data_IF_100225707709
#
_entry.id   IF_100225707709
#
_cell.length_a   1.000
_cell.length_b   1.000
_cell.length_c   1.000
_cell.angle_alpha   90.00
_cell.angle_beta   90.00
_cell.angle_gamma   90.00
#
_symmetry.space_group_name_H-M   'P 1'
#
loop_
_entity.id
_entity.type
_entity.pdbx_description
1 polymer ?
#
# COMPACT_ATOMS: atom_id res chain seq x y z
N UNK A 1 25.58 3.94 -6.62
CA UNK A 1 25.01 3.31 -7.81
C UNK A 1 25.16 3.83 -9.35
N UNK A 2 25.68 5.56 -9.37
CA UNK A 2 25.54 6.32 -10.64
C UNK A 2 26.29 5.79 -11.61
N UNK A 3 27.56 5.20 -11.44
CA UNK A 3 28.36 4.80 -12.30
C UNK A 3 27.98 3.41 -13.34
N UNK A 4 27.29 2.86 -12.70
CA UNK A 4 26.56 1.70 -13.50
C UNK A 4 25.37 1.86 -14.05
N UNK A 5 24.26 3.07 -13.98
CA UNK A 5 23.14 3.39 -14.96
C UNK A 5 23.95 3.67 -15.65
N UNK A 6 24.70 4.84 -15.30
CA UNK A 6 25.48 5.37 -16.42
C UNK A 6 26.47 4.49 -17.68
N UNK A 7 27.17 3.71 -17.26
CA UNK A 7 27.75 2.75 -17.87
C UNK A 7 27.06 1.63 -18.70
N UNK A 8 25.82 1.36 -18.09
CA UNK A 8 24.90 0.40 -19.29
C UNK A 8 24.34 1.70 -20.17
N UNK A 9 23.78 2.88 -19.79
CA UNK A 9 23.47 3.52 -20.78
C UNK A 9 24.05 4.62 -22.22
N UNK A 10 25.29 4.43 -21.79
CA UNK A 10 26.51 4.72 -22.77
C UNK A 10 26.54 3.82 -24.00
N UNK A 11 26.95 4.68 -25.81
CA UNK A 11 26.15 4.25 -26.68
C UNK A 11 26.93 3.10 -26.79
N UNK A 12 27.88 2.62 -26.02
CA UNK A 12 28.59 0.90 -26.06
C UNK A 12 28.07 0.26 -24.90
N UNK A 13 26.94 0.90 -24.32
CA UNK A 13 26.14 0.03 -23.46
C UNK A 13 24.89 -0.97 -23.84
N UNK A 14 24.33 -1.33 -22.82
CA UNK A 14 22.82 -2.22 -23.18
C UNK A 14 22.28 -1.74 -23.80
N UNK A 15 21.46 -2.44 -24.79
CA UNK A 15 20.41 -1.80 -25.78
C UNK A 15 19.10 -1.56 -24.77
N UNK A 16 18.62 -2.51 -24.12
CA UNK A 16 17.50 -2.36 -23.25
C UNK A 16 17.72 -1.52 -22.44
N UNK A 17 18.68 -1.15 -21.69
CA UNK A 17 18.77 -0.24 -20.43
C UNK A 17 18.75 1.24 -21.34
N UNK A 18 19.70 1.19 -22.42
CA UNK A 18 19.07 2.62 -23.33
C UNK A 18 17.63 3.19 -23.83
N UNK A 19 17.25 2.41 -24.66
CA UNK A 19 16.15 2.06 -24.79
C UNK A 19 14.80 2.57 -23.33
N UNK A 20 15.31 2.39 -22.22
CA UNK A 20 13.91 2.72 -21.31
C UNK A 20 13.96 4.07 -21.12
N UNK A 21 12.78 4.92 -21.09
CA UNK A 21 12.53 6.07 -20.30
C UNK A 21 11.63 5.91 -18.81
N UNK A 22 11.36 7.36 -18.36
CA UNK A 22 10.56 7.44 -17.12
C UNK A 22 8.92 6.32 -17.40
N UNK A 23 8.71 6.24 -18.69
CA UNK A 23 7.60 5.65 -18.53
C UNK A 23 7.63 4.06 -19.34
N UNK A 24 8.18 3.57 -19.93
CA UNK A 24 8.65 2.48 -19.83
C UNK A 24 9.25 1.56 -18.34
N UNK A 25 9.93 2.31 -17.71
CA UNK A 25 9.89 1.98 -16.18
C UNK A 25 8.57 2.11 -15.06
N UNK A 26 7.74 2.61 -15.19
CA UNK A 26 6.85 2.27 -14.48
C UNK A 26 6.45 1.07 -13.87
N UNK A 27 6.16 0.17 -15.12
CA UNK A 27 5.43 -1.00 -14.96
C UNK A 27 6.66 -1.68 -13.69
N UNK A 28 8.21 -2.00 -14.10
CA UNK A 28 9.06 -1.98 -13.56
C UNK A 28 9.09 -1.72 -11.60
N UNK A 29 8.81 -0.47 -11.50
CA UNK A 29 9.11 0.26 -10.54
C UNK A 29 7.80 -0.14 -9.57
N UNK A 30 6.46 -0.60 -9.93
CA UNK A 30 5.30 -1.25 -9.52
C UNK A 30 5.85 -2.56 -9.28
N UNK A 31 6.37 -3.26 -10.25
CA UNK A 31 6.59 -4.67 -9.96
C UNK A 31 7.61 -5.14 -8.86
N UNK A 32 8.51 -4.29 -8.64
CA UNK A 32 9.93 -3.89 -7.48
C UNK A 32 9.18 -3.89 -6.34
N UNK A 33 8.57 -2.68 -6.40
CA UNK A 33 7.69 -2.48 -4.98
C UNK A 33 6.77 -3.33 -4.14
N UNK A 34 6.23 -4.21 -5.11
CA UNK A 34 5.57 -5.70 -4.64
C UNK A 34 6.07 -6.69 -4.19
N UNK A 35 7.39 -6.96 -5.07
CA UNK A 35 8.13 -8.04 -4.83
C UNK A 35 8.73 -7.71 -3.15
N UNK A 36 9.32 -6.54 -3.44
CA UNK A 36 9.63 -5.75 -1.45
C UNK A 36 8.85 -6.12 -0.66
N UNK A 37 7.39 -6.12 -1.33
CA UNK A 37 6.23 -5.66 -0.29
C UNK A 37 5.73 -7.05 0.61
N UNK A 38 6.31 -8.36 -0.56
CA UNK A 38 6.08 -9.91 -0.16
C UNK A 38 6.92 -10.16 0.52
N UNK A 39 8.33 -9.62 0.12
CA UNK A 39 9.68 -10.17 1.05
C UNK A 39 9.00 -9.89 2.43
N UNK A 40 8.89 -8.54 2.48
CA UNK A 40 8.59 -8.35 4.04
C UNK A 40 8.05 -9.03 4.94
N UNK A 41 7.08 -10.14 4.50
CA UNK A 41 6.49 -11.17 5.17
C UNK A 41 7.50 -12.14 5.74
N UNK A 42 8.71 -12.18 5.31
CA UNK A 42 9.38 -12.71 5.83
C UNK A 42 10.57 -12.56 6.66
N UNK A 43 10.36 -11.12 6.95
CA UNK A 43 11.05 -10.26 7.97
C UNK A 43 12.43 -10.09 7.19
N UNK A 44 13.64 -10.02 8.02
CA UNK A 44 14.94 -9.61 7.73
C UNK A 44 15.89 -10.90 7.08
N UNK A 45 15.36 -11.02 5.78
CA UNK A 45 16.07 -12.06 4.82
C UNK A 45 16.89 -11.51 3.70
N UNK A 46 17.70 -12.48 3.62
CA UNK A 46 18.34 -11.72 2.19
C UNK A 46 17.71 -11.98 0.95
N UNK A 47 16.72 -12.24 0.53
CA UNK A 47 15.70 -12.21 -0.36
C UNK A 47 15.38 -10.58 0.08
N UNK A 48 14.74 -10.59 1.72
CA UNK A 48 14.27 -8.45 1.73
C UNK A 48 15.19 -7.64 1.07
N UNK A 49 16.39 -8.08 1.17
CA UNK A 49 17.84 -7.16 0.81
C UNK A 49 18.15 -7.35 -0.30
N UNK A 50 17.73 -8.15 -1.34
CA UNK A 50 17.50 -8.51 -3.06
C UNK A 50 16.07 -7.33 -3.58
N UNK A 51 15.43 -7.72 -2.95
CA UNK A 51 14.27 -7.04 -3.51
C UNK A 51 14.34 -5.27 -3.02
N UNK A 52 14.96 -5.23 -2.13
CA UNK A 52 14.93 -3.71 -1.87
C UNK A 52 16.18 -3.34 -2.42
N UNK A 53 17.47 -4.16 -3.20
CA UNK A 53 18.48 -3.29 -3.96
C UNK A 53 17.84 -3.11 -5.31
N UNK A 54 17.05 -3.94 -5.86
CA UNK A 54 15.97 -4.05 -7.45
C UNK A 54 15.07 -2.47 -7.25
N UNK A 55 14.50 -2.59 -5.97
CA UNK A 55 13.89 -0.89 -5.96
C UNK A 55 14.86 0.03 -5.88
N UNK A 56 15.77 0.14 -5.11
CA UNK A 56 16.68 1.10 -5.46
C UNK A 56 17.34 1.14 -6.71
N UNK A 57 17.49 0.49 -7.72
CA UNK A 57 17.49 0.43 -8.92
C UNK A 57 16.83 1.19 -9.69
N UNK A 58 15.73 0.92 -9.47
CA UNK A 58 14.60 1.89 -10.34
C UNK A 58 14.76 3.01 -9.66
N UNK A 59 14.89 3.35 -8.59
CA UNK A 59 15.44 4.83 -8.04
C UNK A 59 16.58 5.27 -9.25
N UNK A 60 17.90 4.47 -8.35
CA UNK A 60 19.10 4.87 -9.43
C UNK A 60 18.96 5.29 -10.82
N UNK A 61 17.98 4.38 -11.66
CA UNK A 61 17.67 4.59 -13.59
C UNK A 61 16.40 5.74 -13.65
N UNK A 62 16.00 6.06 -13.33
CA UNK A 62 15.38 7.19 -12.83
C UNK A 62 16.11 8.43 -12.69
N UNK A 63 17.00 8.30 -11.64
CA UNK A 63 17.92 9.51 -11.30
C UNK A 63 18.93 9.81 -12.69
N UNK A 64 19.42 8.58 -13.17
CA UNK A 64 20.25 8.33 -14.87
C UNK A 64 19.41 9.39 -15.18
N UNK A 65 18.23 8.90 -15.86
CA UNK A 65 17.41 9.71 -16.91
C UNK A 65 17.10 11.38 -16.74
N UNK A 66 17.05 11.58 -15.24
CA UNK A 66 17.04 12.78 -15.26
C UNK A 66 18.22 13.59 -15.30
N UNK A 67 19.34 12.73 -15.21
CA UNK A 67 21.09 13.45 -14.96
C UNK A 67 21.40 13.94 -17.03
N UNK A 68 20.55 12.41 -17.89
CA UNK A 68 20.70 12.87 -19.14
C UNK A 68 19.69 14.03 -19.15
N UNK A 69 18.33 14.55 -19.25
CA UNK A 69 18.00 15.45 -19.16
C UNK A 69 18.51 16.68 -18.98
N UNK A 70 19.23 17.02 -18.00
CA UNK A 70 19.75 17.68 -17.04
C UNK A 70 18.72 18.91 -15.92
N UNK A 71 18.06 17.82 -15.64
CA UNK A 71 17.21 18.12 -14.61
C UNK A 71 17.45 18.00 -13.41
N UNK A 72 17.79 16.41 -13.11
CA UNK A 72 17.69 16.54 -11.42
C UNK A 72 18.78 14.54 -11.25
N UNK A 73 19.75 15.04 -10.59
CA UNK A 73 20.80 13.50 -10.44
C UNK A 73 20.21 12.88 -8.96
N UNK A 74 20.93 11.93 -8.60
CA UNK A 74 20.64 10.71 -8.02
C UNK A 74 21.31 11.94 -6.10
N UNK A 75 22.41 12.72 -6.15
CA UNK A 75 22.47 13.22 -5.40
C UNK A 75 21.23 14.39 -5.20
N UNK A 76 20.76 15.58 -6.08
CA UNK A 76 19.44 15.83 -5.47
C UNK A 76 18.02 15.06 -5.00
N UNK A 77 18.08 14.25 -5.82
CA UNK A 77 17.02 12.72 -5.09
C UNK A 77 17.00 12.62 -3.34
N UNK A 78 18.41 12.03 -3.23
CA UNK A 78 19.03 11.74 -1.87
C UNK A 78 18.96 13.67 -0.58
N UNK A 79 19.20 14.54 -1.31
CA UNK A 79 19.49 15.65 -0.91
C UNK A 79 17.48 16.61 -0.62
N UNK A 80 16.63 16.52 -1.68
CA UNK A 80 15.79 16.15 -1.36
C UNK A 80 15.14 16.07 -0.02
N UNK A 81 14.95 14.16 -0.17
CA UNK A 81 14.57 13.31 0.74
C UNK A 81 14.74 13.80 2.46
N UNK A 82 16.58 14.58 2.43
CA UNK A 82 17.21 14.60 3.61
C UNK A 82 16.68 15.93 4.16
N UNK A 83 16.52 17.03 3.61
CA UNK A 83 15.95 18.24 3.67
C UNK A 83 14.30 17.82 4.49
N UNK A 84 13.83 17.13 3.46
CA UNK A 84 12.13 16.78 3.88
C UNK A 84 12.32 16.39 5.52
N UNK A 85 12.98 15.34 5.63
CA UNK A 85 13.08 14.41 6.55
C UNK A 85 13.25 15.31 8.06
N UNK A 86 15.13 16.05 7.41
CA UNK A 86 15.20 17.19 8.62
C UNK A 86 14.01 17.95 9.31
N UNK A 87 13.24 18.68 8.05
CA UNK A 87 12.48 19.61 8.17
C UNK A 87 11.42 19.14 9.03
N UNK A 88 10.81 17.80 8.92
CA UNK A 88 9.24 17.27 9.50
C UNK A 88 10.08 16.46 10.36
N UNK A 89 11.38 16.48 11.15
CA UNK A 89 11.56 15.93 12.16
C UNK A 89 11.97 16.93 13.02
N UNK A 90 11.34 18.24 13.74
CA UNK A 90 12.67 19.19 14.57
C UNK A 90 12.14 18.44 15.76
N UNK A 91 11.54 17.34 16.35
CA UNK A 91 12.01 16.67 17.31
C UNK A 91 13.29 16.23 17.76
N UNK A 92 13.76 15.78 16.74
CA UNK A 92 15.24 14.98 16.37
C UNK A 92 16.24 16.12 16.09
N UNK A 93 15.69 16.70 15.07
CA UNK A 93 17.04 17.71 14.77
C UNK A 93 16.88 19.25 14.93
N UNK A 94 16.48 19.69 15.95
CA UNK A 94 15.85 20.84 16.58
C UNK A 94 15.51 20.88 17.87
N UNK A 95 14.44 21.93 18.45
CA UNK A 95 14.20 22.11 19.43
C UNK A 95 12.98 21.67 20.24
N UNK A 96 11.93 21.26 19.06
CA UNK A 96 11.02 20.51 19.20
C UNK A 96 10.73 19.35 20.33
N UNK A 97 9.93 19.11 20.66
CA UNK A 97 9.36 18.14 21.69
C UNK A 97 8.44 17.31 21.10
N UNK A 98 8.72 15.84 21.15
CA UNK A 98 7.54 14.84 20.79
C UNK A 98 7.72 13.81 21.55
N UNK A 99 6.92 13.41 22.89
CA UNK A 99 7.20 12.14 23.45
C UNK A 99 6.24 11.31 23.08
N UNK A 100 5.49 10.82 22.45
CA UNK A 100 4.53 9.96 21.99
C UNK A 100 4.55 9.87 20.16
N UNK A 101 3.92 8.94 19.79
CA UNK A 101 3.70 8.81 18.29
C UNK A 101 2.56 9.38 17.94
N UNK A 102 1.88 9.64 18.74
CA UNK A 102 0.71 10.45 18.31
C UNK A 102 1.27 11.96 18.29
N UNK A 103 1.93 12.78 19.15
CA UNK A 103 2.98 13.69 19.25
C UNK A 103 3.23 13.85 17.85
N UNK A 104 3.88 13.01 17.54
CA UNK A 104 5.15 13.36 16.24
C UNK A 104 3.77 13.33 15.20
N UNK A 105 2.87 12.39 14.82
CA UNK A 105 1.55 12.37 13.59
C UNK A 105 0.96 13.87 13.52
N UNK A 106 0.77 14.62 15.29
CA UNK A 106 0.34 15.58 14.74
C UNK A 106 1.20 16.89 14.63
N UNK A 107 2.27 16.74 14.87
CA UNK A 107 3.53 17.57 13.95
C UNK A 107 3.59 17.48 12.77
N UNK A 108 4.04 16.39 12.45
CA UNK A 108 3.76 16.46 10.82
C UNK A 108 2.52 16.74 10.13
N UNK A 109 1.44 16.62 10.72
CA UNK A 109 0.13 17.13 9.79
C UNK A 109 0.33 18.43 9.81
N UNK A 110 0.69 19.13 10.64
CA UNK A 110 0.79 21.02 10.56
C UNK A 110 1.74 20.92 10.09
N UNK A 111 3.07 20.28 9.72
CA UNK A 111 3.68 20.33 8.83
C UNK A 111 3.69 20.61 7.57
N UNK A 112 2.98 19.07 7.17
CA UNK A 112 2.67 19.27 5.71
C UNK A 112 1.75 19.78 5.28
N UNK A 113 0.58 20.85 6.26
CA UNK A 113 -0.49 21.29 5.73
C UNK A 113 0.44 23.02 5.43
N UNK A 114 1.35 23.39 6.31
CA UNK A 114 2.18 24.60 5.55
C UNK A 114 3.34 24.48 4.48
N UNK A 115 3.91 23.11 4.20
CA UNK A 115 3.90 22.22 3.06
C UNK A 115 3.19 22.85 1.87
N UNK A 116 1.90 22.31 1.88
CA UNK A 116 1.05 22.40 1.03
C UNK A 116 0.64 23.57 0.43
N UNK A 117 0.33 24.67 1.51
CA UNK A 117 0.42 25.98 1.14
C UNK A 117 1.51 27.04 0.70
N UNK A 118 2.67 26.36 0.77
CA UNK A 118 3.65 27.12 0.60
C UNK A 118 3.91 26.42 -1.49
N UNK A 119 3.65 25.37 -1.32
CA UNK A 119 3.92 24.73 -2.41
C UNK A 119 2.74 25.13 -3.46
N UNK A 120 1.60 25.60 -2.75
CA UNK A 120 0.80 26.06 -3.87
C UNK A 120 0.98 27.73 -4.09
N UNK A 121 1.43 28.08 -3.05
CA UNK A 121 1.83 29.58 -3.46
C UNK A 121 2.81 29.92 -4.21
N UNK A 122 3.93 28.93 -4.41
CA UNK A 122 5.01 28.42 -5.05
C UNK A 122 4.95 28.19 -6.52
N UNK A 123 4.01 27.66 -6.90
CA UNK A 123 3.06 27.47 -8.24
C UNK A 123 2.16 28.42 -8.66
N UNK A 124 2.06 29.49 -7.73
CA UNK A 124 0.81 30.30 -8.43
C UNK A 124 1.93 32.04 -8.24
N UNK A 125 3.29 31.56 -8.86
CA UNK A 125 4.17 32.60 -9.14
C UNK A 125 3.43 33.52 -10.03
N UNK A 126 3.09 34.97 -9.72
CA UNK A 126 2.72 36.38 -9.91
C UNK A 126 1.70 36.54 -11.53
N UNK A 127 1.21 35.39 -11.70
CA UNK A 127 -0.19 35.18 -12.70
C UNK A 127 -1.07 35.68 -12.06
N UNK A 128 -1.59 36.82 -12.95
CA UNK A 128 -2.73 37.78 -12.40
C UNK A 128 -3.74 36.94 -11.38
N UNK A 129 -3.83 37.96 -10.52
CA UNK A 129 -4.86 37.79 -9.71
C UNK A 129 -6.86 37.92 -10.07
N UNK A 130 -6.92 37.75 -11.40
CA UNK A 130 -8.26 37.70 -11.99
C UNK A 130 -9.13 36.24 -11.79
N UNK A 131 -8.03 35.20 -11.72
CA UNK A 131 -8.64 33.71 -11.80
C UNK A 131 -8.84 32.96 -10.30
N UNK A 132 -8.82 33.64 -9.55
CA UNK A 132 -8.39 33.22 -7.88
C UNK A 132 -9.84 32.10 -7.06
N UNK A 133 -9.96 30.70 -7.59
CA UNK A 133 -11.08 30.47 -7.00
C UNK A 133 -10.41 28.86 -6.65
N UNK A 134 -9.74 28.18 -7.58
CA UNK A 134 -9.42 26.97 -7.05
C UNK A 134 -8.29 26.30 -5.78
N UNK A 135 -8.20 26.55 -5.05
CA UNK A 135 -7.58 26.54 -3.83
C UNK A 135 -7.74 24.53 -4.35
N UNK A 136 -6.84 24.38 -3.96
CA UNK A 136 -6.07 22.42 -3.68
C UNK A 136 -6.92 22.22 -3.07
N UNK A 137 -8.22 21.22 -2.89
CA UNK A 137 -9.12 20.50 -1.85
C UNK A 137 -7.76 19.65 -1.04
N UNK A 138 -9.04 19.11 -0.26
CA UNK A 138 -8.20 18.59 1.05
C UNK A 138 -7.62 16.85 -0.09
N UNK A 139 -8.58 16.48 -1.11
CA UNK A 139 -7.82 14.89 -1.74
C UNK A 139 -6.70 15.39 -2.59
N UNK A 140 -6.47 16.39 -2.94
CA UNK A 140 -5.81 16.77 -3.71
C UNK A 140 -4.19 15.83 -3.68
N UNK A 141 -3.23 15.13 -4.56
CA UNK A 141 -2.30 14.63 -4.51
C UNK A 141 -1.99 13.39 -3.88
N UNK A 142 -3.23 12.94 -4.04
CA UNK A 142 -3.68 11.19 -3.83
C UNK A 142 -3.37 10.76 -5.26
N UNK A 143 -2.26 9.95 -5.40
CA UNK A 143 -1.77 9.12 -6.62
C UNK A 143 -3.25 8.71 -7.54
N UNK A 144 -3.50 8.82 -9.10
CA UNK A 144 -4.51 7.96 -9.20
C UNK A 144 -3.46 6.80 -9.52
N UNK A 145 -2.35 6.45 -9.54
CA UNK A 145 -2.00 4.86 -9.54
C UNK A 145 -1.91 4.04 -8.31
N UNK A 146 -2.85 4.62 -7.24
CA UNK A 146 -3.24 3.49 -6.45
C UNK A 146 -3.99 2.81 -6.26
N UNK A 147 -3.45 1.48 -5.90
CA UNK A 147 -4.90 0.72 -5.81
C UNK A 147 -6.34 1.00 -5.29
N UNK A 148 -7.19 0.83 -5.74
CA UNK A 148 -8.72 1.58 -5.47
C UNK A 148 -8.87 1.48 -3.76
N UNK A 149 -8.03 0.33 -3.05
CA UNK A 149 -9.07 0.43 -1.33
C UNK A 149 -7.62 1.41 -0.93
N UNK A 150 -6.31 1.25 -1.07
CA UNK A 150 -5.30 2.11 -0.71
C UNK A 150 -5.63 3.73 -1.10
N UNK A 151 -6.08 3.82 -2.26
CA UNK A 151 -6.53 5.40 -2.52
C UNK A 151 -7.63 5.34 -1.45
N UNK A 152 -8.72 4.83 -1.76
CA UNK A 152 -10.10 5.22 -0.46
C UNK A 152 -9.49 4.90 0.71
N UNK A 153 -8.66 4.54 1.54
CA UNK A 153 -8.28 4.24 2.92
C UNK A 153 -7.30 5.64 2.77
N UNK A 154 -6.90 6.37 2.15
CA UNK A 154 -6.09 7.32 1.89
C UNK A 154 -6.91 8.39 1.68
N UNK A 155 -7.91 8.62 1.34
CA UNK A 155 -9.20 9.96 1.13
C UNK A 155 -9.47 10.02 2.50
N UNK A 156 -9.96 9.00 2.77
CA UNK A 156 -10.82 9.11 4.24
C UNK A 156 -9.91 9.36 5.54
N UNK A 157 -8.35 8.64 5.36
CA UNK A 157 -7.66 9.65 6.37
C UNK A 157 -7.72 10.72 6.43
N UNK A 158 -7.66 11.18 5.25
CA UNK A 158 -7.45 12.67 4.67
C UNK A 158 -8.65 13.39 5.06
N UNK A 159 -9.36 13.14 5.13
CA UNK A 159 -10.88 13.37 5.16
C UNK A 159 -11.40 13.64 7.03
N UNK A 160 -10.61 12.60 7.50
CA UNK A 160 -10.85 12.22 8.61
C UNK A 160 -9.84 13.37 10.16
N UNK A 161 -8.44 13.50 9.13
CA UNK A 161 -7.75 14.72 9.50
C UNK A 161 -8.47 15.93 9.95
N UNK A 162 -9.67 16.48 8.99
CA UNK A 162 -10.41 17.41 9.12
C UNK A 162 -11.36 17.43 9.81
N UNK A 163 -12.09 16.80 10.81
CA UNK A 163 -12.65 16.12 11.51
C UNK A 163 -14.39 15.54 10.64
N UNK A 164 -13.81 14.97 9.34
CA UNK A 164 -15.08 14.28 8.52
C UNK A 164 -14.55 12.93 8.92
N UNK A 165 -15.17 12.85 9.75
CA UNK A 165 -14.81 11.02 10.68
C UNK A 165 -16.51 10.64 11.04
N UNK A 166 -16.60 9.40 11.42
CA UNK A 166 -17.79 8.89 12.19
C UNK A 166 -17.28 8.89 13.39
N UNK A 167 -17.76 8.99 14.98
CA UNK A 167 -17.47 9.10 15.54
C UNK A 167 -17.54 7.76 16.41
N UNK A 168 -17.93 6.95 16.10
CA UNK A 168 -17.54 5.25 16.21
C UNK A 168 -17.84 3.98 15.30
N UNK A 169 -17.21 3.19 15.74
CA UNK A 169 -16.90 1.96 14.63
C UNK A 169 -18.57 1.16 14.33
N UNK A 170 -19.39 1.27 15.50
CA UNK A 170 -21.10 0.89 15.35
C UNK A 170 -21.63 1.96 13.90
N UNK A 171 -21.15 3.01 13.69
CA UNK A 171 -22.00 3.94 12.85
C UNK A 171 -21.67 3.80 11.80
N UNK A 172 -20.09 3.53 11.54
CA UNK A 172 -19.51 2.81 9.76
C UNK A 172 -20.34 1.54 9.73
N UNK A 173 -20.34 0.27 10.76
CA UNK A 173 -20.96 -0.66 10.54
C UNK A 173 -22.26 -1.14 10.26
N UNK A 174 -23.03 0.03 10.78
CA UNK A 174 -24.79 0.21 10.38
C UNK A 174 -24.92 0.84 8.88
N UNK A 175 -23.61 1.65 8.62
CA UNK A 175 -23.79 2.29 7.23
C UNK A 175 -22.89 1.08 6.22
N UNK A 176 -22.44 0.24 6.67
CA UNK A 176 -22.35 -1.04 5.97
C UNK A 176 -23.48 -2.15 5.91
N UNK A 177 -24.51 -1.95 6.45
CA UNK A 177 -25.72 -2.74 6.42
C UNK A 177 -26.73 -1.89 5.64
N UNK A 178 -27.01 -0.68 5.99
CA UNK A 178 -27.66 0.15 4.85
C UNK A 178 -27.32 0.48 3.23
N UNK A 179 -25.74 -0.06 3.04
CA UNK A 179 -25.26 0.34 1.43
C UNK A 179 -25.57 -1.08 1.24
N UNK A 180 -25.34 -2.43 1.85
CA UNK A 180 -26.05 -3.96 1.68
C UNK A 180 -27.16 -3.89 1.31
N UNK A 181 -28.03 -3.56 1.76
CA UNK A 181 -29.40 -3.12 1.94
C UNK A 181 -29.94 -2.14 0.61
N UNK A 182 -29.13 -0.92 0.08
CA UNK A 182 -29.47 -0.63 -0.95
C UNK A 182 -28.97 -1.15 -2.27
N UNK A 183 -27.68 -2.10 -2.25
CA UNK A 183 -27.31 -2.70 -3.26
C UNK A 183 -28.47 -3.90 -3.48
N UNK A 184 -29.17 -4.55 -2.66
CA UNK A 184 -29.98 -5.75 -2.77
C UNK A 184 -31.33 -5.05 -3.05
N UNK A 185 -31.82 -3.84 -3.25
CA UNK A 185 -32.66 -3.08 -3.46
C UNK A 185 -32.54 -2.41 -5.38
N UNK A 186 -30.96 -2.36 -5.67
CA UNK A 186 -30.87 -2.00 -7.32
C UNK A 186 -31.53 -3.01 -8.40
N UNK A 187 -32.12 -2.27 -9.02
CA UNK A 187 -32.77 -2.47 -9.72
C UNK A 187 -32.26 -2.67 -11.32
N UNK A 188 -31.46 -1.78 -11.41
CA UNK A 188 -30.80 -1.59 -12.72
C UNK A 188 -29.10 -1.88 -12.70
N UNK A 189 -28.16 -2.27 -13.08
CA UNK A 189 -27.11 -2.49 -13.34
C UNK A 189 -26.30 -1.38 -13.13
N UNK A 190 -26.47 -0.40 -13.59
CA UNK A 190 -26.22 1.44 -13.41
C UNK A 190 -26.16 1.55 -11.62
N UNK A 191 -27.35 1.65 -11.13
CA UNK A 191 -27.16 1.29 -9.78
C UNK A 191 -26.58 0.28 -8.87
N UNK A 192 -26.59 -0.75 -9.19
CA UNK A 192 -26.05 -2.15 -9.07
C UNK A 192 -24.29 -1.62 -8.92
N UNK A 193 -23.85 -1.14 -9.85
CA UNK A 193 -22.50 -1.04 -9.71
C UNK A 193 -22.28 0.50 -8.67
N UNK A 194 -23.15 1.38 -8.64
CA UNK A 194 -22.74 2.35 -7.70
C UNK A 194 -22.48 1.84 -6.26
N UNK A 195 -23.71 0.89 -6.02
CA UNK A 195 -24.00 0.85 -4.60
C UNK A 195 -23.12 -0.45 -4.06
N UNK A 196 -22.75 -0.78 -5.43
CA UNK A 196 -21.48 -2.21 -4.42
C UNK A 196 -20.12 -1.04 -4.70
N UNK A 197 -20.13 0.06 -5.22
CA UNK A 197 -18.76 0.88 -5.07
C UNK A 197 -19.27 1.91 -3.64
N UNK A 198 -20.26 1.99 -3.05
CA UNK A 198 -20.00 3.04 -2.19
C UNK A 198 -20.00 1.54 -0.81
N UNK A 199 -20.82 0.14 -1.07
CA UNK A 199 -20.21 -0.75 -0.22
C UNK A 199 -18.71 -0.88 0.16
N UNK A 200 -17.95 -0.63 -1.19
CA UNK A 200 -16.46 -1.17 -1.11
C UNK A 200 -15.73 0.12 -0.33
N UNK A 201 -16.38 1.11 -0.51
CA UNK A 201 -15.71 2.19 0.18
C UNK A 201 -15.93 2.24 1.49
N UNK A 202 -17.49 1.77 2.27
CA UNK A 202 -17.60 1.88 3.51
C UNK A 202 -17.03 0.94 3.98
N UNK A 203 -16.76 -0.33 3.61
CA UNK A 203 -16.06 -1.44 3.60
C UNK A 203 -14.37 -1.12 4.33
N UNK A 204 -13.50 0.11 3.16
CA UNK A 204 -12.81 0.72 3.63
C UNK A 204 -12.52 1.33 4.70
N UNK A 205 -13.57 1.95 4.86
CA UNK A 205 -13.86 3.13 5.84
C UNK A 205 -14.17 2.08 7.65
N UNK A 206 -14.44 0.74 7.82
CA UNK A 206 -14.29 -0.10 8.37
C UNK A 206 -12.82 -0.48 9.00
N UNK A 207 -12.35 -0.96 8.30
CA UNK A 207 -10.87 -1.21 7.99
C UNK A 207 -10.35 -0.20 8.42
N UNK A 208 -10.06 1.08 8.24
CA UNK A 208 -9.29 2.25 8.32
C UNK A 208 -9.87 2.50 10.11
N UNK A 209 -10.58 2.68 10.48
CA UNK A 209 -11.61 2.48 11.93
C UNK A 209 -10.67 1.57 12.96
N UNK A 210 -10.22 0.10 12.73
CA UNK A 210 -9.79 -0.79 13.08
C UNK A 210 -8.72 -0.78 12.99
N UNK A 211 -7.63 -0.08 12.47
CA UNK A 211 -6.30 0.24 11.92
C UNK A 211 -5.72 -0.83 11.07
N UNK A 212 -6.28 -1.25 10.07
CA UNK A 212 -6.46 -2.23 9.20
C UNK A 212 -5.76 -1.59 8.09
N UNK A 213 -4.80 -2.26 7.44
CA UNK A 213 -4.14 -1.80 5.90
C UNK A 213 -4.90 -2.33 5.32
N UNK A 214 -5.70 -1.73 4.44
CA UNK A 214 -7.19 -2.31 3.50
C UNK A 214 -6.39 -3.27 2.60
N UNK A 215 -5.61 -2.43 1.47
CA UNK A 215 -5.13 -3.25 0.48
C UNK A 215 -4.38 -4.65 0.84
N UNK A 216 -3.46 -4.25 1.78
CA UNK A 216 -2.83 -5.71 2.35
C UNK A 216 -3.35 -6.98 2.93
N UNK A 217 -5.10 -6.22 3.63
CA UNK A 217 -5.51 -7.42 3.94
C UNK A 217 -6.64 -8.03 3.01
N UNK A 218 -6.94 -7.32 1.91
CA UNK A 218 -7.14 -8.53 0.83
C UNK A 218 -6.72 -8.90 -0.06
N UNK A 219 -5.30 -8.69 0.11
CA UNK A 219 -4.11 -9.50 -0.62
C UNK A 219 -3.74 -10.43 0.28
N UNK A 220 -3.59 -10.76 1.35
CA UNK A 220 -3.90 -11.37 2.43
C UNK A 220 -4.93 -12.91 1.96
N UNK A 221 -6.32 -12.06 2.13
CA UNK A 221 -6.78 -13.22 1.65
C UNK A 221 -7.38 -13.82 0.53
N UNK A 222 -6.74 -13.19 -0.99
CA UNK A 222 -6.41 -13.71 -2.18
C UNK A 222 -5.26 -14.88 -2.08
N UNK A 223 -4.32 -14.38 -1.27
CA UNK A 223 -3.50 -15.23 -1.47
C UNK A 223 -4.17 -16.79 -0.28
N UNK A 224 -4.25 -16.63 0.55
CA UNK A 224 -5.27 -17.57 1.23
C UNK A 224 -6.03 -18.21 0.64
N UNK A 225 -7.14 -17.86 -0.23
CA UNK A 225 -7.87 -18.38 -1.52
C UNK A 225 -7.19 -19.16 -2.64
N UNK A 226 -6.03 -18.80 -2.87
CA UNK A 226 -5.16 -19.21 -3.98
C UNK A 226 -4.88 -20.52 -3.58
N UNK A 227 -4.04 -20.71 -2.24
CA UNK A 227 -3.26 -21.84 -1.58
C UNK A 227 -4.53 -22.62 -1.36
N UNK A 228 -5.82 -22.18 -0.65
CA UNK A 228 -6.62 -23.92 -0.63
C UNK A 228 -7.10 -23.61 -2.29
N UNK A 229 -7.38 -23.67 -3.51
CA UNK A 229 -8.04 -23.96 -4.18
C UNK A 229 -7.08 -24.70 -4.88
N UNK A 230 -5.71 -24.01 -4.94
CA UNK A 230 -4.69 -25.10 -5.31
C UNK A 230 -4.16 -26.54 -4.33
N UNK A 231 -4.54 -26.40 -3.50
CA UNK A 231 -4.91 -28.02 -2.34
C UNK A 231 -6.37 -28.88 -3.01
N UNK A 232 -6.84 -28.26 -3.13
CA UNK A 232 -8.35 -28.36 -3.76
C UNK A 232 -8.15 -29.10 -4.68
N UNK A 233 -7.63 -28.69 -6.05
CA UNK A 233 -7.02 -29.04 -6.87
C UNK A 233 -6.06 -30.32 -7.05
N UNK A 234 -5.01 -30.72 -5.79
CA UNK A 234 -4.60 -31.56 -5.82
C UNK A 234 -5.33 -32.81 -4.83
N UNK A 235 -6.66 -32.50 -4.06
CA UNK A 235 -7.20 -34.01 -3.81
C UNK A 235 -7.98 -34.09 -4.78
N UNK A 236 -8.56 -32.92 -6.14
CA UNK A 236 -9.07 -33.92 -7.19
C UNK A 236 -8.16 -34.46 -7.80
N UNK A 237 -7.32 -33.99 -8.07
CA UNK A 237 -5.99 -34.96 -8.66
C UNK A 237 -5.84 -36.33 -8.12
N UNK A 238 -5.69 -36.71 -7.23
CA UNK A 238 -5.63 -37.38 -6.53
C UNK A 238 -6.72 -38.55 -6.53
N UNK A 239 -7.97 -37.80 -6.66
CA UNK A 239 -9.16 -38.78 -6.92
C UNK A 239 -9.43 -39.17 -8.26
N UNK A 240 -8.64 -39.00 -9.09
CA UNK A 240 -8.69 -39.24 -10.36
C UNK A 240 -9.92 -38.53 -11.33
N UNK A 241 -10.79 -37.42 -10.86
CA UNK A 241 -11.60 -36.94 -11.10
C UNK A 241 -11.38 -35.60 -11.59
N UNK A 242 -11.84 -35.25 -12.61
CA UNK A 242 -11.91 -33.54 -13.36
C UNK A 242 -12.54 -32.41 -12.55
N UNK A 243 -11.90 -31.43 -12.24
CA UNK A 243 -12.74 -30.73 -10.87
C UNK A 243 -14.13 -29.83 -11.38
N UNK A 244 -14.08 -29.81 -12.79
CA UNK A 244 -15.99 -29.25 -13.70
C UNK A 244 -16.79 -30.72 -12.92
N UNK A 245 -16.13 -31.26 -13.07
CA UNK A 245 -17.53 -32.68 -13.31
C UNK A 245 -17.99 -32.75 -11.49
N UNK A 246 -17.31 -32.45 -10.51
CA UNK A 246 -18.19 -31.99 -9.16
C UNK A 246 -19.46 -31.07 -9.11
N UNK A 247 -20.20 -31.02 -8.29
CA UNK A 247 -20.98 -30.33 -7.57
C UNK A 247 -20.34 -29.40 -6.87
N UNK A 248 -21.20 -28.38 -6.41
CA UNK A 248 -20.66 -27.42 -5.29
C UNK A 248 -20.67 -28.17 -4.07
N UNK A 249 -21.77 -28.88 -3.81
CA UNK A 249 -21.53 -29.31 -2.06
C UNK A 249 -20.33 -30.08 -2.08
N UNK A 250 -19.89 -31.09 -3.19
CA UNK A 250 -18.39 -31.72 -2.77
C UNK A 250 -17.06 -30.46 -3.64
N UNK A 251 -17.21 -29.40 -4.05
CA UNK A 251 -16.53 -28.48 -3.77
C UNK A 251 -16.10 -27.68 -2.48
N UNK A 252 -17.34 -27.30 -2.14
CA UNK A 252 -17.24 -27.14 -0.35
C UNK A 252 -17.01 -27.62 0.33
N UNK A 253 -17.10 -29.12 1.11
CA UNK A 253 -16.61 -30.22 1.34
C UNK A 253 -15.04 -30.21 1.23
N UNK A 254 -14.72 -30.10 -0.21
CA UNK A 254 -13.33 -29.70 -0.45
C UNK A 254 -12.51 -29.01 0.15
N UNK A 255 -13.24 -27.95 -0.07
CA UNK A 255 -12.82 -26.49 0.45
C UNK A 255 -12.30 -26.38 2.40
N UNK A 256 -13.64 -26.84 2.73
CA UNK A 256 -13.39 -27.61 4.25
C UNK A 256 -12.51 -28.18 5.03
N UNK A 257 -11.97 -29.25 4.16
CA UNK A 257 -10.87 -30.04 4.32
C UNK A 257 -9.67 -29.32 4.43
N UNK A 258 -9.34 -28.46 3.00
CA UNK A 258 -8.25 -27.54 2.69
C UNK A 258 -8.20 -26.68 3.42
N UNK A 259 -9.04 -25.85 4.47
CA UNK A 259 -8.99 -25.22 5.14
C UNK A 259 -8.72 -25.64 7.11
N UNK A 260 -8.84 -26.79 7.40
CA UNK A 260 -8.33 -27.90 8.31
C UNK A 260 -7.32 -27.83 8.01
N UNK A 261 -6.53 -28.58 6.91
CA UNK A 261 -5.36 -28.92 7.00
C UNK A 261 -4.60 -27.81 7.33
N UNK A 262 -4.63 -26.56 6.48
CA UNK A 262 -4.23 -25.20 6.42
C UNK A 262 -3.89 -25.07 8.51
N UNK A 263 -5.03 -24.89 8.90
CA UNK A 263 -5.30 -24.47 10.37
C UNK A 263 -3.94 -25.26 11.02
N UNK A 264 -4.41 -26.74 11.22
CA UNK A 264 -3.08 -27.92 11.47
C UNK A 264 -2.11 -27.33 11.57
N UNK A 265 -1.72 -26.93 9.83
CA UNK A 265 -0.06 -26.89 9.80
C UNK A 265 0.08 -25.40 10.23
N UNK A 266 -0.59 -24.57 10.32
CA UNK A 266 -0.65 -23.34 11.52
C UNK A 266 -0.13 -23.40 13.05
N UNK A 267 -0.63 -24.57 13.64
CA UNK A 267 -1.14 -24.74 14.33
C UNK A 267 0.48 -25.23 15.30
N UNK A 268 0.96 -26.35 14.39
CA UNK A 268 1.85 -27.09 14.33
C UNK A 268 3.60 -26.03 14.19
N UNK A 269 3.32 -25.06 13.31
CA UNK A 269 4.32 -24.20 13.21
C UNK A 269 4.69 -23.12 14.18
N UNK A 270 3.60 -23.41 15.06
CA UNK A 270 3.35 -21.98 16.33
C UNK A 270 4.60 -22.56 17.15
N UNK A 271 5.78 -21.35 17.54
CA UNK A 271 6.55 -21.12 18.75
C UNK A 271 6.03 -21.76 19.94
N UNK A 272 6.84 -23.17 20.81
CA UNK A 272 6.46 -23.58 21.95
C UNK A 272 6.78 -22.18 22.73
N UNK A 273 5.99 -21.90 23.57
CA UNK A 273 5.67 -20.61 24.43
C UNK A 273 6.94 -21.33 25.52
N UNK A 274 7.96 -20.18 25.94
CA UNK A 274 9.30 -20.13 26.34
C UNK A 274 8.94 -20.79 27.82
N UNK A 275 9.45 -21.57 28.58
CA UNK A 275 8.81 -22.38 30.15
C UNK A 275 9.36 -21.29 30.98
N UNK A 276 8.31 -20.38 31.73
CA UNK A 276 9.00 -20.09 32.55
C UNK A 276 9.96 -20.69 33.33
N UNK A 277 11.19 -19.94 33.51
CA UNK A 277 12.29 -20.37 34.44
C UNK A 277 11.81 -19.60 36.06
N UNK A 278 10.94 -19.88 36.81
CA UNK A 278 10.97 -20.00 38.12
C UNK A 278 12.19 -20.82 38.74
N UNK A 279 12.64 -19.77 39.57
CA UNK A 279 12.78 -20.60 40.88
C UNK A 279 14.45 -21.54 40.76
N UNK A 280 15.22 -20.82 41.21
CA UNK A 280 16.51 -20.70 41.38
C UNK A 280 17.15 -19.97 42.69
N UNK A 281 17.38 -18.84 43.37
CA UNK A 281 17.98 -18.29 44.25
C UNK A 281 17.52 -19.11 45.54
N UNK A 282 19.15 -19.23 46.22
CA UNK A 282 19.41 -19.75 47.25
C UNK A 282 21.21 -18.98 47.14
#
# INVERSE_FOLDING_TARGET
MPYISDRLRRPDGCPWDREQTHDSLRKHLLEETYEVYDALAGGATPALAEELGDLLLQVVLHAQLGAEAGVFDLADVQASIARKIVRRHPHVFGDAVAETAADVNRQWERIKAVERASSDAAARGDADAADATVAKGALDGISRSLPALAASQEMQERASALGYDWPSIEGVLDKVAEELGELARAETDTDRREEFGDLLLVVVNVGRKLGIETEGALRAANDKFRNRFRRIERMVAERGVAIRDLDFATLDALWDAAKAEERATAEQRAPAEPATTEERAT
#
